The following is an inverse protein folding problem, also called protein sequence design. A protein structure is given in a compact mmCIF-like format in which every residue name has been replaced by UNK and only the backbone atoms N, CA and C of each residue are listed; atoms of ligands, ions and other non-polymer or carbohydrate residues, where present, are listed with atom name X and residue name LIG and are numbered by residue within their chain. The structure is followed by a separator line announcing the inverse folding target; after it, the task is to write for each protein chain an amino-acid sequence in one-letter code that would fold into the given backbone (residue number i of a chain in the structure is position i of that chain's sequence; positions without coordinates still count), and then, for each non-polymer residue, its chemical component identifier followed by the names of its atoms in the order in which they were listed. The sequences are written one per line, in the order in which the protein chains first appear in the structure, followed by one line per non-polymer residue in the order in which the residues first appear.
data_IF_482279856716
#
_entry.id   IF_482279856716
#
_cell.length_a   1.000
_cell.length_b   1.000
_cell.length_c   1.000
_cell.angle_alpha   90.00
_cell.angle_beta   90.00
_cell.angle_gamma   90.00
#
_symmetry.space_group_name_H-M   'P 1'
#
loop_
_entity.id
_entity.type
_entity.pdbx_description
1 polymer ?
#
# COMPACT_ATOMS: atom_id res chain seq x y z
N UNK A 1 -8.59 7.84 1.55
CA UNK A 1 -10.40 7.73 2.07
C UNK A 1 -9.83 7.94 3.56
N UNK A 2 -11.10 8.35 4.10
CA UNK A 2 -11.55 7.83 5.27
C UNK A 2 -11.78 6.88 5.79
N UNK A 3 -10.52 5.95 6.62
CA UNK A 3 -10.75 4.67 6.62
C UNK A 3 -12.25 4.55 7.08
N UNK A 4 -12.86 4.09 6.34
CA UNK A 4 -13.94 3.40 6.75
C UNK A 4 -13.86 2.67 8.08
N UNK A 5 -14.56 3.61 9.14
CA UNK A 5 -14.47 3.08 10.12
C UNK A 5 -15.40 1.19 10.52
N UNK A 6 -14.06 0.97 10.59
CA UNK A 6 -15.10 -1.31 10.68
C UNK A 6 -15.79 -0.88 12.19
N UNK A 7 -16.73 -1.08 11.85
CA UNK A 7 -18.22 -1.05 13.22
C UNK A 7 -18.24 -2.55 13.79
N UNK A 8 -17.71 -3.32 14.22
CA UNK A 8 -17.71 -4.53 14.61
C UNK A 8 -18.70 -5.21 15.08
N UNK A 9 -19.92 -5.89 14.88
CA UNK A 9 -20.79 -6.07 15.36
C UNK A 9 -20.99 -6.78 17.00
N UNK A 10 -20.61 -6.09 17.89
CA UNK A 10 -20.41 -6.36 18.93
C UNK A 10 -21.78 -6.73 20.24
N UNK A 11 -22.70 -6.46 19.32
CA UNK A 11 -23.95 -6.59 20.11
C UNK A 11 -23.59 -8.13 20.21
N UNK A 12 -23.27 -9.16 19.68
CA UNK A 12 -23.25 -10.94 20.44
C UNK A 12 -21.69 -11.33 20.31
N UNK A 13 -21.12 -12.02 21.37
CA UNK A 13 -20.34 -13.03 21.44
C UNK A 13 -20.26 -14.13 22.46
N UNK A 14 -19.94 -14.91 21.67
CA UNK A 14 -20.10 -16.04 22.49
C UNK A 14 -18.70 -16.39 23.25
N UNK A 15 -18.85 -16.26 24.41
CA UNK A 15 -17.76 -16.19 25.73
C UNK A 15 -16.90 -17.55 26.21
N UNK A 16 -17.39 -18.55 25.40
CA UNK A 16 -16.86 -19.91 25.17
C UNK A 16 -15.70 -20.01 24.62
N UNK A 17 -15.98 -19.07 23.39
CA UNK A 17 -14.54 -18.97 22.57
C UNK A 17 -13.56 -18.13 22.35
N UNK A 18 -13.62 -17.18 23.98
CA UNK A 18 -12.63 -15.84 24.02
C UNK A 18 -10.83 -17.00 23.90
N UNK A 19 -11.03 -17.91 24.64
CA UNK A 19 -9.34 -18.96 24.75
C UNK A 19 -9.09 -19.31 23.82
N UNK A 20 -10.08 -19.20 22.60
CA UNK A 20 -9.36 -20.04 21.20
C UNK A 20 -9.17 -18.94 20.42
N UNK A 21 -9.79 -17.69 20.57
CA UNK A 21 -9.36 -16.23 19.83
C UNK A 21 -8.49 -15.81 20.53
N UNK A 22 -7.89 -15.68 21.92
CA UNK A 22 -6.57 -15.74 22.13
C UNK A 22 -5.58 -16.43 21.64
N UNK A 23 -5.80 -17.38 21.76
CA UNK A 23 -4.79 -18.65 21.16
C UNK A 23 -4.41 -18.36 19.47
N UNK A 24 -5.78 -17.52 18.58
CA UNK A 24 -5.53 -17.56 17.44
C UNK A 24 -4.41 -16.12 17.40
N UNK A 25 -4.79 -14.79 18.22
CA UNK A 25 -3.69 -13.88 18.27
C UNK A 25 -2.15 -14.54 18.89
N UNK A 26 -2.11 -15.34 19.45
CA UNK A 26 -0.68 -15.53 19.82
C UNK A 26 0.04 -16.63 19.01
N UNK A 27 -0.93 -17.29 18.16
CA UNK A 27 -0.20 -17.72 16.82
C UNK A 27 -0.09 -17.08 15.74
N UNK A 28 -0.65 -16.12 15.43
CA UNK A 28 -0.16 -14.86 14.37
C UNK A 28 0.93 -14.34 15.14
N UNK A 29 1.21 -13.70 15.78
CA UNK A 29 2.52 -13.43 16.71
C UNK A 29 3.59 -14.10 16.23
N UNK A 30 3.41 -15.29 16.75
CA UNK A 30 4.44 -16.80 16.43
C UNK A 30 4.86 -16.94 15.07
N UNK A 31 3.54 -16.66 14.13
CA UNK A 31 4.06 -16.87 12.90
C UNK A 31 4.71 -15.72 12.26
N UNK A 32 4.52 -14.03 13.21
CA UNK A 32 5.39 -13.40 12.73
C UNK A 32 6.46 -12.89 13.11
N UNK A 33 7.09 -13.80 14.49
CA UNK A 33 8.25 -13.85 14.79
C UNK A 33 9.22 -15.10 14.82
N UNK A 34 8.80 -15.97 14.24
CA UNK A 34 9.47 -16.92 13.27
C UNK A 34 9.48 -16.96 11.74
N UNK A 35 9.02 -15.83 11.09
CA UNK A 35 9.39 -15.62 9.58
C UNK A 35 10.06 -14.03 9.84
N UNK A 36 10.59 -13.52 10.78
CA UNK A 36 11.12 -12.26 10.64
C UNK A 36 9.91 -11.49 10.11
N UNK A 37 8.79 -11.50 10.47
CA UNK A 37 7.66 -10.22 9.61
C UNK A 37 7.85 -11.04 7.81
N UNK A 38 8.33 -11.65 7.19
CA UNK A 38 8.03 -11.89 6.02
C UNK A 38 7.96 -13.65 5.97
N UNK A 39 6.45 -13.91 6.04
CA UNK A 39 6.56 -14.88 5.97
C UNK A 39 5.58 -15.81 4.71
N UNK A 40 5.77 -15.01 3.49
CA UNK A 40 5.53 -15.09 2.54
C UNK A 40 3.49 -15.73 2.58
N UNK A 41 3.65 -16.89 1.70
CA UNK A 41 2.10 -16.95 1.10
C UNK A 41 1.65 -18.51 1.25
N UNK A 42 1.14 -19.32 2.10
CA UNK A 42 0.88 -20.93 1.70
C UNK A 42 0.78 -21.57 0.35
N UNK A 43 1.35 -22.47 -0.20
CA UNK A 43 0.90 -23.18 -1.63
C UNK A 43 -0.23 -23.48 -1.49
N UNK A 44 -0.73 -23.47 -3.14
CA UNK A 44 -2.07 -24.37 -3.11
C UNK A 44 -2.55 -25.82 -2.96
N UNK A 45 -1.12 -25.95 -2.93
CA UNK A 45 -0.92 -27.89 -1.87
C UNK A 45 -1.64 -28.08 -0.43
N UNK A 46 -0.87 -26.85 -0.28
CA UNK A 46 -0.67 -26.82 2.06
C UNK A 46 -2.76 -26.26 2.02
N UNK A 47 -3.31 -25.31 1.05
CA UNK A 47 -4.30 -24.62 1.25
C UNK A 47 -5.64 -25.97 0.82
N UNK A 48 -5.44 -26.87 -0.29
CA UNK A 48 -6.48 -27.69 -0.14
C UNK A 48 -5.90 -28.81 0.90
N UNK A 49 -5.06 -29.14 0.93
CA UNK A 49 -4.61 -30.32 2.37
C UNK A 49 -5.18 -29.56 3.99
N UNK A 50 -5.00 -28.51 4.26
CA UNK A 50 -5.86 -27.70 5.21
C UNK A 50 -7.81 -27.51 4.95
N UNK A 51 -7.70 -27.56 4.21
CA UNK A 51 -8.73 -27.12 3.26
C UNK A 51 -9.80 -28.26 3.71
N UNK A 52 -9.64 -29.41 3.09
CA UNK A 52 -9.73 -31.07 3.32
C UNK A 52 -9.81 -31.51 4.96
N UNK A 53 -8.67 -31.38 5.51
CA UNK A 53 -8.50 -31.55 7.00
C UNK A 53 -9.38 -31.11 8.22
N UNK A 54 -9.40 -29.48 8.03
CA UNK A 54 -10.01 -28.60 8.77
C UNK A 54 -11.61 -28.14 8.49
N UNK A 55 -12.29 -28.82 7.09
CA UNK A 55 -13.10 -28.43 6.79
C UNK A 55 -13.65 -27.12 6.67
N UNK A 56 -12.64 -26.23 6.06
CA UNK A 56 -12.67 -25.00 5.51
C UNK A 56 -12.76 -24.72 4.22
N UNK A 57 -13.29 -23.63 3.56
CA UNK A 57 -13.80 -23.61 1.97
C UNK A 57 -12.44 -22.82 1.57
N UNK A 58 -11.40 -23.87 0.58
CA UNK A 58 -10.11 -22.95 0.12
C UNK A 58 -10.23 -21.49 0.36
N UNK A 59 -10.99 -21.05 -0.67
CA UNK A 59 -11.17 -19.50 -0.86
C UNK A 59 -11.54 -18.76 0.42
N UNK A 60 -11.91 -19.07 1.64
CA UNK A 60 -11.83 -18.38 3.09
C UNK A 60 -10.63 -18.61 3.00
N UNK A 61 -9.62 -19.79 3.48
CA UNK A 61 -8.63 -20.12 3.81
C UNK A 61 -7.43 -18.87 3.23
N UNK A 62 -6.94 -18.23 2.00
CA UNK A 62 -6.80 -17.65 1.06
C UNK A 62 -7.10 -16.61 1.36
N UNK A 63 -8.16 -15.62 1.84
CA UNK A 63 -8.45 -14.74 2.13
C UNK A 63 -7.78 -13.88 3.63
N UNK A 64 -7.61 -14.95 4.57
CA UNK A 64 -7.69 -15.63 6.21
C UNK A 64 -5.98 -15.13 5.88
N UNK A 65 -5.14 -16.12 4.70
CA UNK A 65 -3.67 -15.69 4.80
C UNK A 65 -3.46 -14.63 3.82
N UNK A 66 -4.09 -14.05 3.02
CA UNK A 66 -3.84 -12.98 2.35
C UNK A 66 -4.34 -11.85 3.24
N UNK A 67 -4.79 -11.69 4.22
CA UNK A 67 -5.19 -10.55 5.31
C UNK A 67 -3.57 -10.63 6.15
N UNK A 68 -3.57 -11.73 6.38
CA UNK A 68 -2.04 -11.94 7.33
C UNK A 68 -0.84 -11.51 6.63
N UNK A 69 -0.83 -11.15 5.57
CA UNK A 69 -0.17 -11.03 4.55
C UNK A 69 0.51 -9.49 4.50
N UNK A 70 -1.02 -8.62 4.47
CA UNK A 70 -1.00 -7.78 4.76
C UNK A 70 -1.22 -6.58 5.36
N UNK A 71 -0.96 -6.91 7.12
CA UNK A 71 -1.10 -6.25 8.23
C UNK A 71 -0.84 -5.09 7.85
N UNK A 72 0.06 -4.60 7.69
CA UNK A 72 0.07 -2.98 7.24
C UNK A 72 -0.88 -2.07 6.94
N UNK A 73 -1.64 -2.66 6.40
CA UNK A 73 -2.93 -2.01 5.26
C UNK A 73 -3.95 -1.96 7.04
N UNK A 74 -3.71 -2.27 7.87
CA UNK A 74 -4.45 -2.01 8.98
C UNK A 74 -3.94 -0.95 10.13
N UNK A 75 -2.79 -0.40 9.84
CA UNK A 75 -2.22 0.55 10.85
C UNK A 75 -3.31 1.85 10.45
N UNK A 76 -3.22 2.47 11.56
CA UNK A 76 -3.90 3.49 11.62
C UNK A 76 -3.70 4.53 10.58
N UNK A 77 -4.38 5.00 9.97
CA UNK A 77 -3.95 6.68 8.89
C UNK A 77 -3.61 7.18 9.91
N UNK A 78 -2.40 7.95 9.15
CA UNK A 78 -1.95 9.41 10.15
C UNK A 78 -2.39 10.34 9.46
N UNK A 79 -3.76 10.86 9.94
CA UNK A 79 -4.02 12.04 9.52
C UNK A 79 -3.47 13.57 9.66
N UNK A 80 -3.19 14.08 8.04
CA UNK A 80 -2.49 15.47 7.80
C UNK A 80 -3.37 16.33 8.54
N UNK A 81 -2.62 17.08 10.13
CA UNK A 81 -2.90 18.17 10.84
C UNK A 81 -2.62 19.67 10.77
N UNK A 82 -3.05 20.50 10.79
CA UNK A 82 -2.66 21.61 10.79
C UNK A 82 -1.95 22.37 9.32
N UNK A 83 -2.80 22.36 8.16
CA UNK A 83 -2.41 22.88 7.00
C UNK A 83 -1.41 23.80 6.73
N UNK A 84 0.14 23.97 6.48
CA UNK A 84 1.27 24.66 6.83
C UNK A 84 1.63 25.45 4.97
N UNK A 85 1.66 24.90 4.24
CA UNK A 85 2.05 25.35 2.99
C UNK A 85 1.93 24.04 1.94
N UNK A 86 2.22 24.79 0.54
CA UNK A 86 2.42 24.12 -0.86
C UNK A 86 3.93 24.00 -0.80
N UNK A 87 4.42 23.13 -1.15
CA UNK A 87 6.10 23.21 -1.56
C UNK A 87 6.14 22.75 -2.83
N UNK A 88 6.08 23.94 -4.12
CA UNK A 88 6.51 23.28 -5.30
C UNK A 88 7.68 22.58 -5.69
N UNK A 89 7.61 21.23 -6.10
CA UNK A 89 8.77 20.14 -6.58
C UNK A 89 9.01 20.32 -7.98
N UNK A 90 7.67 19.99 -8.74
CA UNK A 90 8.08 20.31 -10.23
C UNK A 90 9.33 19.04 -10.73
N UNK A 91 8.94 17.95 -10.39
CA UNK A 91 10.07 16.69 -10.86
C UNK A 91 9.22 15.79 -11.28
N UNK A 92 10.03 15.56 -12.30
CA UNK A 92 9.32 14.95 -13.59
C UNK A 92 9.84 13.99 -14.74
N UNK A 93 9.43 12.87 -14.88
CA UNK A 93 10.50 12.07 -15.93
C UNK A 93 9.24 11.31 -16.81
N UNK A 94 10.13 10.90 -18.01
CA UNK A 94 9.13 10.63 -19.68
C UNK A 94 9.95 9.20 -19.58
N UNK A 95 8.82 8.54 -19.23
CA UNK A 95 9.35 6.55 -20.14
C UNK A 95 8.42 5.87 -20.48
N UNK A 96 8.43 5.83 -21.84
CA UNK A 96 7.64 4.57 -22.72
C UNK A 96 6.31 5.80 -22.96
N UNK A 97 6.43 6.69 -23.04
CA UNK A 97 5.23 7.89 -24.06
C UNK A 97 4.24 8.17 -22.38
N UNK A 98 4.83 7.60 -21.49
CA UNK A 98 3.97 7.79 -20.13
C UNK A 98 4.87 8.74 -19.20
N UNK A 99 4.26 10.12 -19.03
CA UNK A 99 4.87 11.44 -17.96
C UNK A 99 4.65 11.02 -16.27
N UNK A 100 5.57 10.67 -15.77
CA UNK A 100 5.59 10.83 -14.07
C UNK A 100 5.94 12.23 -13.87
N UNK A 101 5.29 12.49 -12.75
CA UNK A 101 5.79 13.90 -12.13
C UNK A 101 5.51 13.96 -10.03
N UNK A 102 6.13 14.52 -9.41
CA UNK A 102 5.40 15.29 -8.40
C UNK A 102 5.31 16.59 -8.91
N UNK A 103 4.37 17.17 -8.83
CA UNK A 103 4.33 19.02 -8.88
C UNK A 103 4.27 19.49 -7.61
N UNK A 104 3.78 19.41 -6.46
CA UNK A 104 3.80 19.78 -5.28
C UNK A 104 4.05 18.37 -4.01
N UNK A 105 4.38 19.40 -3.13
CA UNK A 105 4.26 18.29 -1.54
C UNK A 105 3.26 19.53 -0.90
N UNK A 106 2.12 18.90 -0.40
CA UNK A 106 1.66 19.89 1.08
C UNK A 106 2.15 19.19 2.13
N UNK A 107 2.38 20.44 2.79
CA UNK A 107 2.93 20.23 4.11
C UNK A 107 2.00 20.63 4.84
N UNK A 108 1.99 19.80 6.27
CA UNK A 108 1.40 19.55 6.98
C UNK A 108 2.40 19.37 8.51
N UNK A 109 1.50 20.27 9.81
CA UNK A 109 2.20 19.92 11.28
C UNK A 109 3.42 18.55 11.11
N UNK A 110 2.14 17.52 10.97
CA UNK A 110 3.15 16.28 11.37
C UNK A 110 3.41 15.64 10.59
N UNK A 111 2.89 15.63 9.25
CA UNK A 111 3.17 14.72 7.92
C UNK A 111 3.41 15.81 6.62
N UNK A 112 4.16 15.11 5.77
CA UNK A 112 4.05 15.88 4.66
C UNK A 112 3.23 14.97 3.43
N UNK A 113 2.12 15.16 2.29
CA UNK A 113 1.32 14.92 1.13
C UNK A 113 1.89 14.89 -0.05
N UNK A 114 2.33 13.73 -0.09
CA UNK A 114 3.29 13.77 -2.27
C UNK A 114 1.93 12.95 -3.11
N UNK A 115 1.99 14.16 -3.70
CA UNK A 115 0.90 13.47 -4.94
C UNK A 115 1.95 13.34 -6.16
N UNK A 116 1.30 12.15 -6.70
CA UNK A 116 2.02 11.52 -7.59
C UNK A 116 1.01 11.29 -9.03
N UNK A 117 1.59 12.23 -10.10
CA UNK A 117 0.93 11.90 -11.37
C UNK A 117 1.27 11.09 -12.52
N UNK A 118 0.47 10.19 -12.94
CA UNK A 118 1.08 9.73 -14.10
C UNK A 118 0.36 9.73 -15.30
N UNK A 119 0.92 10.65 -16.73
CA UNK A 119 0.23 10.92 -17.48
C UNK A 119 0.30 10.11 -18.56
N UNK A 120 -0.28 8.83 -19.63
CA UNK A 120 0.02 8.50 -20.56
C UNK A 120 -0.74 8.80 -21.92
N UNK A 121 -0.08 9.23 -23.26
CA UNK A 121 -0.64 9.59 -23.92
C UNK A 121 -0.76 8.32 -24.90
N UNK A 122 -0.99 8.08 -24.45
CA UNK A 122 -2.08 5.97 -25.31
C UNK A 122 -2.93 6.35 -26.00
N UNK A 123 -2.46 6.86 -27.31
CA UNK A 123 -3.91 6.94 -28.38
C UNK A 123 -4.09 5.02 -28.58
N UNK A 124 -5.64 5.40 -28.43
CA UNK A 124 -6.06 3.69 -28.43
C UNK A 124 -5.74 2.77 -29.77
N UNK A 125 -4.31 2.30 -29.71
CA UNK A 125 -4.70 1.15 -30.85
C UNK A 125 -4.72 -0.29 -30.38
N UNK A 126 -5.03 -0.76 -28.77
CA UNK A 126 -5.50 -2.08 -28.66
C UNK A 126 -6.80 -2.26 -28.14
N UNK A 127 -7.69 -2.28 -29.54
CA UNK A 127 -9.07 -2.36 -28.92
C UNK A 127 -9.08 -3.98 -28.03
N UNK A 128 -9.99 -4.17 -27.37
CA UNK A 128 -10.33 -5.12 -26.57
C UNK A 128 -10.67 -4.72 -24.78
N UNK A 129 -10.72 -4.09 -24.40
CA UNK A 129 -10.98 -4.55 -23.18
C UNK A 129 -9.37 -4.84 -22.37
N UNK A 130 -8.58 -4.57 -22.69
CA UNK A 130 -7.32 -4.17 -22.09
C UNK A 130 -7.40 -3.42 -20.82
N UNK A 131 -7.95 -4.10 -19.72
CA UNK A 131 -7.33 -3.85 -18.58
C UNK A 131 -6.46 -3.78 -18.06
N UNK A 132 -5.57 -2.40 -18.85
CA UNK A 132 -4.87 -1.94 -18.17
C UNK A 132 -4.65 -2.21 -16.49
N UNK A 133 -3.82 -2.95 -16.37
CA UNK A 133 -3.86 -2.97 -14.61
C UNK A 133 -3.35 -2.51 -13.93
N UNK A 134 -4.41 -1.64 -12.86
CA UNK A 134 -4.08 -0.54 -12.21
C UNK A 134 -3.05 -0.90 -11.39
N UNK A 135 -1.91 0.12 -12.11
CA UNK A 135 -0.47 -0.51 -11.04
C UNK A 135 -0.41 0.06 -9.82
N UNK A 136 0.33 -0.60 -9.48
CA UNK A 136 0.20 -0.08 -8.48
C UNK A 136 2.04 0.36 -7.71
N UNK A 137 1.82 1.32 -6.68
CA UNK A 137 3.42 2.10 -6.23
C UNK A 137 3.59 2.12 -5.26
N UNK A 138 4.81 2.20 -4.83
CA UNK A 138 5.12 2.56 -3.46
C UNK A 138 6.12 3.47 -3.36
N UNK A 139 6.12 4.50 -2.80
CA UNK A 139 7.06 5.65 -2.50
C UNK A 139 8.10 4.99 -1.57
N UNK A 140 9.46 5.82 -1.77
CA UNK A 140 10.56 5.02 -0.50
C UNK A 140 11.19 6.93 -0.77
N UNK A 141 11.67 7.17 0.24
CA UNK A 141 12.35 8.69 0.34
C UNK A 141 13.85 7.95 0.62
N UNK A 142 15.09 8.47 0.09
CA UNK A 142 16.23 8.57 0.31
C UNK A 142 17.36 9.54 1.02
N UNK A 143 17.23 9.31 2.12
CA UNK A 143 17.63 10.22 2.95
C UNK A 143 19.26 9.90 3.92
N UNK A 144 19.95 10.27 4.50
CA UNK A 144 21.15 9.75 5.08
C UNK A 144 20.73 9.85 6.44
N UNK A 145 19.62 10.58 7.01
CA UNK A 145 19.62 10.80 8.43
C UNK A 145 18.63 10.52 9.00
N UNK A 146 17.68 10.33 8.60
CA UNK A 146 15.64 10.27 8.62
C UNK A 146 15.53 9.21 7.66
N UNK A 147 14.76 8.23 8.58
CA UNK A 147 13.76 7.23 8.10
C UNK A 147 12.43 7.57 7.89
N UNK A 148 12.09 7.68 6.49
CA UNK A 148 10.46 7.84 6.45
C UNK A 148 9.36 6.68 6.23
N UNK A 149 8.35 7.09 6.98
CA UNK A 149 7.24 6.34 6.40
C UNK A 149 6.41 6.60 5.75
N UNK A 150 6.52 6.06 4.50
CA UNK A 150 5.35 6.27 3.43
C UNK A 150 4.50 5.42 2.76
N UNK A 151 3.00 6.12 3.31
CA UNK A 151 1.84 4.83 3.15
C UNK A 151 1.19 5.83 1.91
N UNK A 152 0.64 4.58 1.02
CA UNK A 152 -0.22 5.13 0.11
C UNK A 152 -1.42 5.24 0.40
N UNK A 153 -2.16 6.19 0.39
CA UNK A 153 -3.77 6.67 0.99
C UNK A 153 -4.67 6.08 -0.33
N UNK A 154 -4.13 5.57 -1.75
CA UNK A 154 -4.92 5.38 -2.74
C UNK A 154 -4.68 6.32 -3.78
N UNK A 155 -5.44 6.51 -4.99
CA UNK A 155 -5.58 6.87 -6.21
C UNK A 155 -6.98 6.78 -6.68
N UNK A 156 -6.51 7.59 -8.10
CA UNK A 156 -7.87 7.61 -8.42
C UNK A 156 -7.28 7.93 -10.44
N UNK A 157 -7.81 7.34 -11.57
CA UNK A 157 -7.67 7.86 -12.55
C UNK A 157 -8.72 7.49 -13.71
N UNK A 158 -8.51 7.91 -14.91
CA UNK A 158 -9.23 7.78 -16.16
C UNK A 158 -8.04 7.29 -17.43
N UNK A 159 -8.94 7.15 -17.86
CA UNK A 159 -7.86 6.46 -19.57
C UNK A 159 -6.64 7.47 -19.94
N UNK A 160 -5.25 7.12 -19.18
CA UNK A 160 -3.73 7.74 -19.57
C UNK A 160 -3.43 8.56 -18.54
N UNK A 161 -4.75 8.73 -17.65
CA UNK A 161 -3.93 9.91 -16.20
C UNK A 161 -4.39 8.80 -15.24
N UNK A 162 -3.36 8.53 -14.45
CA UNK A 162 -3.56 8.05 -12.82
C UNK A 162 -3.03 9.06 -11.87
N UNK A 163 -3.40 9.39 -10.90
CA UNK A 163 -2.56 9.80 -9.37
C UNK A 163 -3.20 9.07 -8.42
N UNK A 164 -1.85 9.39 -7.27
CA UNK A 164 -1.75 9.14 -5.99
C UNK A 164 -0.96 9.64 -4.98
N UNK A 165 -1.89 9.69 -4.02
CA UNK A 165 -1.43 10.22 -2.64
C UNK A 165 -0.59 9.15 -1.71
N UNK A 166 0.52 9.84 -1.45
CA UNK A 166 1.35 9.37 -0.50
C UNK A 166 1.61 10.26 1.07
N UNK A 167 1.42 10.02 1.93
CA UNK A 167 1.56 10.50 3.25
C UNK A 167 2.63 9.86 3.86
N UNK A 168 3.74 10.80 4.37
CA UNK A 168 4.97 10.73 4.70
C UNK A 168 5.45 10.94 6.08
N UNK A 169 5.87 10.48 6.51
CA UNK A 169 5.65 10.84 8.08
C UNK A 169 7.34 10.11 8.62
N UNK A 170 7.91 10.92 9.26
CA UNK A 170 7.71 12.71 10.07
C UNK A 170 7.53 13.44 8.75
N UNK A 171 6.93 14.86 8.69
CA UNK A 171 6.49 15.76 7.68
C UNK A 171 8.75 16.00 6.97
N UNK A 172 8.43 15.93 6.16
CA UNK A 172 9.93 16.65 5.00
C UNK A 172 10.29 18.27 5.41
N UNK A 173 11.23 18.54 5.49
CA UNK A 173 11.55 19.94 6.12
C UNK A 173 11.20 20.96 4.70
N UNK A 174 11.47 22.22 4.88
CA UNK A 174 10.94 22.66 3.28
C UNK A 174 11.59 22.99 2.27
N UNK A 175 13.05 22.37 2.74
CA UNK A 175 13.41 22.34 1.32
C UNK A 175 14.07 20.88 0.86
N UNK A 176 12.23 20.24 -0.27
CA UNK A 176 12.61 19.32 -0.58
C UNK A 176 13.18 18.60 -1.79
N UNK A 177 13.93 19.60 -2.23
CA UNK A 177 14.67 19.32 -3.16
C UNK A 177 16.24 18.33 -3.17
N UNK A 178 16.62 18.45 -1.88
CA UNK A 178 17.62 17.54 -1.43
C UNK A 178 16.95 16.48 -1.69
N UNK A 179 15.75 15.73 -1.55
CA UNK A 179 14.86 14.21 -1.40
C UNK A 179 14.94 13.80 -2.82
N UNK A 180 15.24 12.41 -3.11
CA UNK A 180 15.14 11.84 -4.25
C UNK A 180 13.84 10.65 -3.56
N UNK A 181 12.77 11.27 -4.74
CA UNK A 181 11.28 10.20 -4.05
C UNK A 181 11.63 8.76 -5.01
N UNK A 182 11.19 8.03 -4.82
CA UNK A 182 11.72 7.16 -5.13
C UNK A 182 10.31 5.96 -5.42
N UNK A 183 10.01 5.95 -6.57
CA UNK A 183 8.43 5.09 -6.71
C UNK A 183 9.20 3.85 -7.15
N UNK A 184 8.33 2.83 -6.81
CA UNK A 184 8.70 1.60 -7.12
C UNK A 184 7.45 0.42 -7.80
N UNK A 185 7.07 0.18 -8.52
CA UNK A 185 6.21 -0.36 -9.42
C UNK A 185 6.13 -2.01 -8.98
N UNK A 186 4.49 -2.76 -7.97
CA UNK A 186 4.42 -3.45 -7.73
C UNK A 186 3.11 -3.99 -8.12
N UNK A 187 3.19 -5.47 -8.22
CA UNK A 187 2.10 -6.24 -8.14
C UNK A 187 1.12 -6.67 -6.91
N UNK A 188 -0.34 -6.37 -7.35
CA UNK A 188 -1.28 -7.17 -6.63
C UNK A 188 -2.01 -8.13 -6.85
N UNK A 189 -2.23 -9.49 -5.99
CA UNK A 189 -1.67 -9.45 -4.06
C UNK A 189 -0.53 -10.30 -3.85
N UNK A 190 0.70 -9.74 -4.92
CA UNK A 190 1.76 -10.68 -4.81
C UNK A 190 2.76 -9.77 -3.95
N UNK A 191 2.39 -8.62 -3.58
CA UNK A 191 3.51 -7.41 -3.65
C UNK A 191 4.78 -7.50 -4.24
N UNK A 192 5.17 -8.06 -5.35
CA UNK A 192 5.79 -8.62 -5.70
C UNK A 192 6.37 -7.05 -6.81
N UNK A 193 7.93 -6.48 -6.49
CA UNK A 193 8.37 -5.28 -7.26
C UNK A 193 8.42 -6.03 -8.88
N UNK A 194 7.94 -5.26 -9.10
CA UNK A 194 8.32 -4.85 -10.70
C UNK A 194 9.67 -4.49 -10.69
N UNK A 195 10.39 -4.93 -12.12
CA UNK A 195 11.19 -4.46 -11.82
C UNK A 195 11.64 -2.99 -13.11
N UNK A 196 10.15 -2.02 -12.18
CA UNK A 196 9.93 -0.99 -13.12
C UNK A 196 10.11 0.00 -11.77
N UNK A 197 11.59 0.57 -11.54
CA UNK A 197 11.28 1.90 -10.73
C UNK A 197 11.92 2.85 -11.43
N UNK A 198 11.99 4.14 -11.15
CA UNK A 198 12.22 5.25 -10.98
C UNK A 198 12.38 6.18 -9.92
N UNK A 199 13.29 7.22 -9.82
CA UNK A 199 13.47 8.06 -9.11
C UNK A 199 12.77 9.44 -9.63
N UNK A 200 12.36 10.56 -9.14
CA UNK A 200 11.91 11.57 -9.58
C UNK A 200 12.24 12.65 -8.05
#
# INVERSE_FOLDING_TARGET
MEQIRFEAPTDYYDERISETDEQICRLIKQRKELSDNNPGFPTKNYITDWSKKYDFEELFLNYVFADFLNEEFYKPAIEPKNFQKNIPVLKAIEKKDTFYSVTLVRQFENVSVVHFNINSNATDESSEWDHTEFKHYKLSIKSEDTQFECRNEGGGGNSGNHSYTFIVSPALPDDVSQYNFVFTEYSLPSKKDTDFEFVI
#
